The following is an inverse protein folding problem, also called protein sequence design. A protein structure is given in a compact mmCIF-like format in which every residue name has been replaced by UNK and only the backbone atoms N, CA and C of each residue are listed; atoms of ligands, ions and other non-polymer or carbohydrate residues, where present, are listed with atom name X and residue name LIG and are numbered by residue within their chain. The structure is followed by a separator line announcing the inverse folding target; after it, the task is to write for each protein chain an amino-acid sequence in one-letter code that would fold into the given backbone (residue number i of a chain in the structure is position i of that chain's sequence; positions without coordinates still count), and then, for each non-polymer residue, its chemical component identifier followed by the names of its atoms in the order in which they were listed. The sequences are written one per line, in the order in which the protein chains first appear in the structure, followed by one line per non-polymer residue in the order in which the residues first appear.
data_IF_123284857860
#
_entry.id   IF_123284857860
#
_cell.length_a   1.000
_cell.length_b   1.000
_cell.length_c   1.000
_cell.angle_alpha   90.00
_cell.angle_beta   90.00
_cell.angle_gamma   90.00
#
_symmetry.space_group_name_H-M   'P 1'
#
loop_
_entity.id
_entity.type
_entity.pdbx_description
1 polymer ?
#
# COMPACT_ATOMS: atom_id res chain seq x y z
N UNK A 1 59.34 -52.58 27.78
CA UNK A 1 59.47 -51.66 27.45
C UNK A 1 58.47 -50.62 27.29
N UNK A 2 58.47 -49.06 27.94
CA UNK A 2 57.64 -48.19 27.78
C UNK A 2 57.70 -47.60 26.52
N UNK A 3 56.16 -47.43 26.44
CA UNK A 3 55.56 -46.13 25.59
C UNK A 3 54.32 -45.34 26.34
N UNK A 4 54.44 -43.95 26.74
CA UNK A 4 53.95 -43.09 27.24
C UNK A 4 52.87 -42.72 25.88
N UNK A 5 51.60 -42.17 25.38
CA UNK A 5 51.45 -41.37 24.94
C UNK A 5 50.01 -40.63 25.01
N UNK A 6 50.14 -39.58 25.13
CA UNK A 6 49.14 -38.18 25.52
C UNK A 6 47.45 -38.37 24.73
N UNK A 7 47.10 -37.74 25.55
CA UNK A 7 45.58 -37.24 25.66
C UNK A 7 45.14 -36.35 24.33
N UNK A 8 44.03 -36.77 23.89
CA UNK A 8 42.96 -35.59 23.09
C UNK A 8 41.67 -36.31 23.64
N UNK A 9 41.24 -34.86 24.41
CA UNK A 9 39.75 -35.17 24.94
C UNK A 9 38.97 -34.32 23.69
N UNK A 10 38.44 -34.23 22.56
CA UNK A 10 37.90 -32.99 22.20
C UNK A 10 36.01 -33.02 22.08
N UNK A 11 36.17 -31.49 23.03
CA UNK A 11 34.89 -31.19 23.03
C UNK A 11 34.85 -29.38 22.69
N UNK A 12 33.71 -29.25 22.23
CA UNK A 12 33.08 -28.10 21.95
C UNK A 12 33.24 -27.84 20.31
N UNK A 13 31.80 -27.15 19.65
CA UNK A 13 30.62 -27.05 20.39
C UNK A 13 29.58 -26.39 18.60
N UNK A 14 28.44 -26.69 19.12
CA UNK A 14 27.38 -26.58 18.18
C UNK A 14 27.72 -24.62 17.70
N UNK A 15 27.79 -24.35 16.44
CA UNK A 15 27.23 -23.15 15.45
C UNK A 15 26.50 -22.60 15.61
N UNK A 16 25.65 -21.91 16.74
CA UNK A 16 24.87 -21.09 16.49
C UNK A 16 24.95 -19.77 15.59
N UNK A 17 24.86 -20.43 14.27
CA UNK A 17 24.66 -18.80 13.36
C UNK A 17 23.07 -18.68 13.96
N UNK A 18 23.00 -18.03 14.88
CA UNK A 18 21.53 -17.24 14.80
C UNK A 18 21.56 -15.76 14.78
N UNK A 19 21.84 -15.56 13.07
CA UNK A 19 21.61 -13.99 13.04
C UNK A 19 19.78 -13.95 13.60
N UNK A 20 19.78 -12.66 13.92
CA UNK A 20 18.64 -12.32 14.39
C UNK A 20 18.36 -11.60 13.08
N UNK A 21 17.54 -12.25 11.76
CA UNK A 21 16.59 -11.39 11.34
C UNK A 21 15.95 -10.30 12.41
N UNK A 22 16.05 -9.24 11.57
CA UNK A 22 15.39 -8.06 12.36
C UNK A 22 14.30 -8.25 11.26
N UNK A 23 13.02 -8.24 12.13
CA UNK A 23 11.83 -8.49 11.60
C UNK A 23 11.24 -7.50 11.50
N UNK A 24 11.13 -6.79 9.60
CA UNK A 24 10.83 -5.60 9.52
C UNK A 24 9.55 -5.39 9.84
N UNK A 25 8.84 -4.40 10.35
CA UNK A 25 7.76 -4.15 10.55
C UNK A 25 6.53 -4.78 9.39
N UNK A 26 5.59 -5.15 9.43
CA UNK A 26 4.11 -5.78 8.19
C UNK A 26 4.10 -3.99 7.23
N UNK A 27 3.87 -4.18 6.34
CA UNK A 27 3.62 -3.29 5.00
C UNK A 27 2.60 -2.57 5.89
N UNK A 28 1.75 -1.11 5.81
CA UNK A 28 0.83 -0.77 6.06
C UNK A 28 0.46 0.50 5.39
N UNK A 29 -0.74 0.61 5.55
CA UNK A 29 -1.19 1.73 4.18
C UNK A 29 -2.78 2.19 5.85
N UNK A 30 -3.06 3.20 5.43
CA UNK A 30 -4.38 3.88 5.74
C UNK A 30 -4.79 5.27 5.08
N UNK A 31 -5.90 5.57 4.80
CA UNK A 31 -6.61 6.67 4.39
C UNK A 31 -6.94 7.69 6.19
N UNK A 32 -5.60 8.97 5.73
CA UNK A 32 -5.78 9.76 6.69
C UNK A 32 -7.27 11.30 6.24
N UNK A 33 -7.68 11.32 5.08
CA UNK A 33 -8.53 12.30 4.77
C UNK A 33 -8.98 11.64 3.62
N UNK A 34 -9.98 11.78 2.78
CA UNK A 34 -11.26 11.56 3.97
C UNK A 34 -11.68 10.47 5.30
N UNK A 35 -11.65 11.09 6.90
CA UNK A 35 -12.24 9.99 7.59
C UNK A 35 -13.45 9.34 7.35
N UNK A 36 -13.76 8.10 8.15
CA UNK A 36 -14.80 7.44 7.82
C UNK A 36 -16.05 7.75 8.18
N UNK A 37 -17.31 8.04 7.49
CA UNK A 37 -18.47 8.25 7.77
C UNK A 37 -18.41 10.26 7.60
N UNK A 38 -17.76 10.75 6.85
CA UNK A 38 -17.32 11.85 6.71
C UNK A 38 -18.06 12.49 5.29
N UNK A 39 -18.95 13.26 5.91
CA UNK A 39 -19.56 14.10 4.65
C UNK A 39 -18.20 14.85 3.68
N UNK A 40 -18.48 14.59 2.26
CA UNK A 40 -17.79 15.85 1.88
C UNK A 40 -18.63 16.25 0.38
N UNK A 41 -18.01 17.57 0.31
CA UNK A 41 -18.76 18.31 -0.74
C UNK A 41 -17.53 18.09 -1.68
N UNK A 42 -18.07 17.51 -3.09
CA UNK A 42 -17.64 17.17 -4.24
C UNK A 42 -17.31 18.81 -4.92
N UNK A 43 -16.08 19.29 -5.82
CA UNK A 43 -15.17 20.08 -6.33
C UNK A 43 -16.62 20.73 -7.24
N UNK A 44 -16.89 21.80 -7.81
CA UNK A 44 -17.42 22.53 -8.55
C UNK A 44 -17.41 21.58 -10.02
N UNK A 45 -16.56 21.35 -10.33
CA UNK A 45 -16.41 21.23 -11.79
C UNK A 45 -16.73 19.55 -12.45
N UNK A 46 -16.98 19.25 -13.62
CA UNK A 46 -17.79 18.16 -14.24
C UNK A 46 -16.88 16.50 -13.41
N UNK A 47 -15.42 17.16 -13.27
CA UNK A 47 -14.44 15.79 -12.20
C UNK A 47 -15.08 15.69 -10.99
N UNK A 48 -15.54 16.62 -10.27
CA UNK A 48 -16.22 16.38 -8.60
C UNK A 48 -15.28 16.01 -8.18
N UNK A 49 -13.97 16.63 -8.10
CA UNK A 49 -12.30 16.01 -7.27
C UNK A 49 -12.30 16.07 -5.69
N UNK A 50 -12.05 14.98 -5.04
CA UNK A 50 -11.56 14.86 -3.79
C UNK A 50 -10.52 14.72 -3.43
N UNK A 51 -9.70 15.17 -3.32
CA UNK A 51 -8.17 14.82 -2.41
C UNK A 51 -8.54 13.58 -1.63
N UNK A 52 -7.47 12.55 -1.48
CA UNK A 52 -7.31 11.06 -0.41
C UNK A 52 -5.77 11.29 -0.52
N UNK A 53 -6.05 11.77 1.09
CA UNK A 53 -4.42 11.90 1.78
C UNK A 53 -4.47 10.45 2.26
N UNK A 54 -2.93 9.92 2.36
CA UNK A 54 -2.98 8.44 2.85
C UNK A 54 -1.37 8.35 3.41
N UNK A 55 -1.08 7.38 4.68
CA UNK A 55 -0.18 7.89 5.15
C UNK A 55 0.20 5.47 5.21
N UNK A 56 1.67 5.63 5.09
CA UNK A 56 2.01 4.35 5.18
C UNK A 56 3.42 4.47 5.10
N UNK A 57 4.11 3.05 5.80
CA UNK A 57 5.63 2.79 5.97
C UNK A 57 6.18 2.95 4.56
N UNK A 58 5.69 2.57 3.56
CA UNK A 58 5.75 2.97 2.39
C UNK A 58 6.61 3.98 1.71
N UNK A 59 7.60 4.64 1.17
CA UNK A 59 8.18 5.84 0.67
C UNK A 59 7.01 5.61 -0.60
N UNK A 60 6.17 6.42 -0.82
CA UNK A 60 5.29 6.56 -2.03
C UNK A 60 5.89 7.69 -3.19
N UNK A 61 6.14 6.77 -4.18
CA UNK A 61 7.50 7.58 -5.08
C UNK A 61 6.38 7.15 -6.51
N UNK A 62 6.61 7.68 -7.89
CA UNK A 62 6.44 7.84 -9.38
C UNK A 62 7.14 6.26 -9.57
N UNK A 63 6.06 5.44 -10.33
CA UNK A 63 6.58 4.30 -10.72
C UNK A 63 7.98 4.01 -11.28
N UNK A 64 8.55 3.08 -11.34
CA UNK A 64 9.75 2.93 -11.85
C UNK A 64 11.21 3.80 -11.80
N UNK A 65 10.82 4.13 -10.11
CA UNK A 65 11.51 4.89 -9.54
C UNK A 65 12.22 4.64 -8.06
N UNK A 66 11.93 2.98 -8.24
CA UNK A 66 11.99 2.60 -6.56
C UNK A 66 13.37 2.08 -6.44
N UNK A 67 14.08 1.82 -7.64
CA UNK A 67 15.33 1.14 -7.67
C UNK A 67 15.42 0.05 -7.34
N UNK A 68 16.14 -0.68 -5.57
CA UNK A 68 16.16 -1.74 -5.18
C UNK A 68 15.60 -1.58 -3.72
N UNK A 69 14.92 -0.30 -3.40
CA UNK A 69 14.58 -0.05 -2.27
C UNK A 69 13.04 -0.68 -1.80
N UNK A 70 13.07 -2.18 -1.13
CA UNK A 70 12.00 -2.71 -1.00
C UNK A 70 10.79 -2.27 -0.29
N UNK A 71 10.63 -1.14 0.10
CA UNK A 71 9.65 -0.47 1.11
C UNK A 71 9.34 0.89 0.30
N UNK A 72 9.17 0.97 -1.47
CA UNK A 72 9.12 2.26 -2.22
C UNK A 72 7.70 1.32 -2.93
N UNK A 73 6.91 1.90 -3.02
CA UNK A 73 5.72 1.81 -4.33
C UNK A 73 5.11 2.91 -4.70
N UNK A 74 3.73 2.59 -4.84
CA UNK A 74 2.84 3.94 -5.03
C UNK A 74 1.08 3.10 -4.91
N UNK A 75 -0.08 4.32 -5.06
CA UNK A 75 -1.12 3.45 -4.83
C UNK A 75 -2.19 3.76 -5.92
N UNK A 76 -2.78 2.26 -5.92
CA UNK A 76 -3.67 2.43 -7.12
C UNK A 76 -5.11 3.04 -6.08
N UNK A 77 -5.99 3.77 -6.35
CA UNK A 77 -6.93 4.04 -5.92
C UNK A 77 -8.37 3.41 -6.55
N UNK A 78 -9.86 3.10 -6.18
CA UNK A 78 -11.34 3.11 -6.99
C UNK A 78 -12.01 3.41 -5.93
N UNK A 79 -13.17 4.22 -6.24
CA UNK A 79 -14.40 4.31 -6.01
C UNK A 79 -15.24 3.31 -6.16
N UNK A 80 -16.20 3.19 -4.55
CA UNK A 80 -16.96 1.70 -4.90
C UNK A 80 -15.91 0.88 -5.41
N UNK A 81 -14.92 -0.14 -4.51
CA UNK A 81 -14.67 -0.80 -5.15
C UNK A 81 -14.96 -2.33 -5.31
N UNK A 82 -16.31 -2.61 -5.07
CA UNK A 82 -17.46 -3.87 -5.26
C UNK A 82 -17.67 -3.31 -6.95
N UNK A 83 -17.57 -2.41 -7.66
CA UNK A 83 -17.88 -1.85 -9.13
C UNK A 83 -17.02 -1.22 -9.92
N UNK A 84 -16.68 -1.09 -11.05
CA UNK A 84 -16.22 -0.38 -12.12
C UNK A 84 -16.28 0.29 -12.78
N UNK A 85 -17.42 0.92 -11.87
CA UNK A 85 -18.58 2.16 -12.92
C UNK A 85 -17.91 3.52 -12.88
N UNK A 86 -17.34 3.90 -11.40
CA UNK A 86 -16.43 4.73 -10.88
C UNK A 86 -15.13 4.56 -11.48
N UNK A 87 -14.64 3.79 -12.54
CA UNK A 87 -13.06 4.37 -13.01
C UNK A 87 -13.21 4.92 -14.04
N UNK A 88 -12.42 5.62 -14.90
CA UNK A 88 -11.77 6.40 -15.78
C UNK A 88 -12.27 5.41 -16.63
N UNK A 89 -12.86 5.90 -17.67
CA UNK A 89 -13.02 4.77 -18.99
C UNK A 89 -12.02 3.79 -19.65
N UNK A 90 -11.48 2.89 -19.79
CA UNK A 90 -10.97 2.23 -20.50
C UNK A 90 -9.33 1.37 -19.30
N UNK A 91 -9.70 1.92 -18.03
CA UNK A 91 -8.68 1.81 -16.72
C UNK A 91 -9.36 1.21 -15.90
N UNK A 92 -8.89 0.48 -14.84
CA UNK A 92 -9.12 -0.59 -13.74
C UNK A 92 -9.15 0.17 -12.72
N UNK A 93 -8.65 1.10 -12.64
CA UNK A 93 -8.60 2.41 -11.53
C UNK A 93 -9.17 4.22 -11.84
N UNK A 94 -10.14 4.06 -10.49
CA UNK A 94 -10.46 5.91 -10.74
C UNK A 94 -9.28 7.03 -10.94
N UNK A 95 -7.79 6.20 -9.97
CA UNK A 95 -6.94 7.08 -10.08
C UNK A 95 -5.97 6.19 -9.28
N UNK A 96 -4.35 7.21 -9.46
CA UNK A 96 -3.32 6.09 -9.29
C UNK A 96 -2.41 7.59 -8.75
N UNK A 97 -1.46 7.26 -7.40
CA UNK A 97 -0.01 8.43 -7.69
C UNK A 97 1.02 8.14 -8.31
N UNK A 98 0.91 6.84 -9.09
CA UNK A 98 2.17 6.45 -9.20
C UNK A 98 3.10 7.83 -10.56
N UNK A 99 2.22 8.21 -11.12
CA UNK A 99 3.20 9.51 -11.62
C UNK A 99 3.93 10.57 -11.21
N UNK A 100 3.62 11.04 -10.10
CA UNK A 100 4.43 11.84 -8.76
C UNK A 100 4.82 11.47 -7.47
N UNK A 101 3.98 9.99 -7.16
CA UNK A 101 4.28 10.01 -5.80
C UNK A 101 3.50 10.24 -4.41
N UNK A 102 4.08 10.09 -3.65
CA UNK A 102 3.73 11.59 -2.33
C UNK A 102 2.11 10.84 -1.32
N UNK A 103 1.40 11.68 -0.36
CA UNK A 103 0.67 10.71 0.13
C UNK A 103 -0.59 11.33 -0.68
N UNK A 104 -1.05 12.16 -1.77
CA UNK A 104 -2.26 12.35 -2.18
C UNK A 104 -2.16 11.81 -3.54
N UNK A 105 -3.48 11.10 -3.22
CA UNK A 105 -4.57 10.61 -4.37
C UNK A 105 -5.61 11.24 -5.49
N UNK A 106 -5.55 11.14 -6.24
CA UNK A 106 -7.05 12.19 -6.03
C UNK A 106 -8.78 11.17 -6.86
N UNK A 107 -9.72 12.02 -5.72
CA UNK A 107 -10.87 10.87 -6.28
C UNK A 107 -11.67 11.83 -7.39
N UNK A 108 -12.21 11.27 -8.66
CA UNK A 108 -12.51 11.81 -9.60
C UNK A 108 -14.70 10.82 -9.48
N UNK A 109 -15.14 11.57 -8.93
CA UNK A 109 -16.37 11.23 -8.57
C UNK A 109 -17.24 11.68 -10.04
N UNK A 110 -16.61 12.46 -11.19
CA UNK A 110 -17.35 12.75 -12.43
C UNK A 110 -17.16 11.54 -13.22
N UNK A 111 -16.63 10.57 -12.76
CA UNK A 111 -16.69 9.15 -13.58
C UNK A 111 -17.87 8.45 -13.01
N UNK A 112 -18.22 7.98 -12.22
CA UNK A 112 -19.49 7.40 -11.17
C UNK A 112 -20.32 8.12 -11.83
N UNK A 113 -21.39 6.89 -12.26
CA UNK A 113 -22.66 7.50 -12.86
C UNK A 113 -23.56 8.10 -11.37
N UNK A 114 -23.57 7.87 -10.64
CA UNK A 114 -23.93 8.42 -9.31
C UNK A 114 -23.04 8.79 -8.72
N UNK A 115 -23.12 10.48 -8.92
CA UNK A 115 -21.97 11.17 -7.92
C UNK A 115 -21.97 11.59 -6.58
N UNK A 116 -23.28 11.67 -6.12
CA UNK A 116 -23.37 12.33 -4.52
C UNK A 116 -23.87 10.94 -3.62
N UNK A 117 -24.43 11.00 -2.54
CA UNK A 117 -24.38 9.90 -1.88
C UNK A 117 -23.76 9.39 -1.25
N UNK A 118 -23.48 7.87 -1.07
CA UNK A 118 -22.80 7.49 -0.33
C UNK A 118 -22.15 6.44 -1.01
N UNK A 119 -20.54 6.36 -0.90
CA UNK A 119 -19.27 5.85 -1.43
C UNK A 119 -18.47 5.44 -0.35
N UNK A 120 -17.62 4.63 -1.54
CA UNK A 120 -16.56 4.00 -0.46
C UNK A 120 -15.07 4.16 -1.49
N UNK A 121 -14.35 5.01 -0.52
CA UNK A 121 -13.07 5.19 -1.19
C UNK A 121 -12.45 4.13 -0.81
N UNK A 122 -11.43 3.44 -1.70
CA UNK A 122 -10.22 2.46 -1.43
C UNK A 122 -9.25 2.73 -2.31
N UNK A 123 -8.41 2.43 -1.32
CA UNK A 123 -6.60 2.30 -1.82
C UNK A 123 -5.97 1.03 -1.30
N UNK A 124 -5.23 1.09 -2.65
CA UNK A 124 -4.42 -0.47 -2.48
C UNK A 124 -2.70 0.26 -2.92
N UNK A 125 -2.08 -0.53 -2.06
CA UNK A 125 -0.70 -0.60 -1.88
C UNK A 125 0.02 -1.30 -2.96
N UNK A 126 0.56 -0.76 -4.14
CA UNK A 126 1.45 -1.13 -5.01
C UNK A 126 2.93 -1.44 -4.86
N UNK A 127 3.41 -2.24 -5.73
CA UNK A 127 5.32 -2.10 -5.91
C UNK A 127 5.28 -1.26 -7.06
N UNK A 128 6.25 -1.10 -7.41
CA UNK A 128 6.89 0.12 -8.17
C UNK A 128 6.83 -0.40 -9.94
N UNK A 129 6.09 -1.76 -10.14
CA UNK A 129 5.84 -2.87 -11.25
C UNK A 129 4.16 -2.64 -11.19
N UNK A 130 3.38 -2.08 -10.18
CA UNK A 130 2.09 -1.70 -10.39
C UNK A 130 1.42 -2.96 -9.81
N UNK A 131 2.37 -3.79 -9.21
CA UNK A 131 1.58 -5.05 -8.00
C UNK A 131 1.25 -4.88 -7.36
N UNK A 132 0.02 -5.29 -6.64
CA UNK A 132 0.14 -4.94 -4.86
C UNK A 132 0.88 -5.83 -4.12
N UNK A 133 0.78 -5.03 -3.11
CA UNK A 133 2.10 -5.57 -2.11
C UNK A 133 0.99 -6.17 -1.21
N UNK A 134 1.53 -7.45 -0.73
CA UNK A 134 0.40 -8.92 0.25
C UNK A 134 1.16 -8.69 1.82
N UNK A 135 0.24 -8.80 2.33
CA UNK A 135 0.73 -9.58 3.67
C UNK A 135 -0.34 -10.80 4.09
N UNK A 136 0.11 -11.95 4.35
CA UNK A 136 -0.62 -13.26 4.50
C UNK A 136 -1.76 -13.64 3.02
N UNK A 137 -1.11 -13.39 2.24
CA UNK A 137 -2.05 -13.42 0.98
C UNK A 137 -3.24 -12.54 0.78
N UNK A 138 -3.53 -11.27 1.11
CA UNK A 138 -4.08 -10.29 1.04
C UNK A 138 -3.93 -9.22 0.67
N UNK A 139 -3.98 -8.48 -0.39
CA UNK A 139 -3.31 -7.25 -0.55
C UNK A 139 -3.41 -5.88 0.66
N UNK A 140 -2.51 -5.41 0.70
CA UNK A 140 -2.60 -4.16 1.82
C UNK A 140 -3.17 -2.96 1.59
N UNK A 141 -4.70 -2.99 1.51
CA UNK A 141 -5.71 -1.76 1.18
C UNK A 141 -6.47 -0.96 2.17
N UNK A 142 -6.52 0.09 2.29
CA UNK A 142 -7.32 0.92 2.79
C UNK A 142 -8.56 0.91 2.64
N UNK A 143 -9.91 0.91 3.31
CA UNK A 143 -11.04 1.58 2.63
C UNK A 143 -11.89 2.95 3.99
N UNK A 144 -12.47 4.34 3.43
CA UNK A 144 -13.36 4.32 4.07
C UNK A 144 -14.88 4.80 3.17
N UNK A 145 -15.85 4.90 4.44
CA UNK A 145 -17.09 5.57 3.75
C UNK A 145 -16.83 6.57 3.82
N UNK A 146 -18.08 7.45 2.65
CA UNK A 146 -18.05 8.78 2.51
C UNK A 146 -19.27 9.39 2.13
N UNK A 147 -20.36 10.39 2.70
CA UNK A 147 -21.21 10.67 1.91
C UNK A 147 -20.75 12.23 0.74
N UNK A 148 -20.99 12.08 -0.56
CA UNK A 148 -20.58 13.23 -1.02
C UNK A 148 -22.01 14.22 -1.51
N UNK A 149 -21.55 15.48 -1.79
CA UNK A 149 -22.75 16.31 -2.04
C UNK A 149 -22.53 17.48 -2.91
#
# INVERSE_FOLDING_TARGET
MIHKILRAITVAGPAFCGGAALAEDAPTLRIVWPTDGMTVPLGDDAEGVIGVVVDSNFRLAPAGTCGDDPRCGHIHMRIDPQGDDCNIPGRTYNSMNSDFGGSLVIARFGHCSDRTGDHVIGVLLANDHHQPIMVDGQPVTALVQVTTE
#
